data_IF_891001045819
#
_entry.id   IF_891001045819
#
_cell.length_a   1.000
_cell.length_b   1.000
_cell.length_c   1.000
_cell.angle_alpha   90.00
_cell.angle_beta   90.00
_cell.angle_gamma   90.00
#
_symmetry.space_group_name_H-M   'P 1'
#
loop_
_entity.id
_entity.type
_entity.pdbx_description
1 polymer ?
#
# COMPACT_ATOMS: atom_id res chain seq x y z
N UNK A 1 75.23 -27.71 -27.99
CA UNK A 1 75.26 -26.20 -28.18
C UNK A 1 73.62 -26.19 -28.21
N UNK A 2 72.60 -26.13 -27.34
CA UNK A 2 71.46 -26.42 -26.96
C UNK A 2 70.87 -24.96 -26.38
N UNK A 3 69.96 -24.38 -27.28
CA UNK A 3 69.16 -23.15 -26.63
C UNK A 3 67.98 -23.37 -25.78
N UNK A 4 67.96 -22.41 -24.72
CA UNK A 4 67.24 -22.71 -23.74
C UNK A 4 66.36 -21.48 -24.16
N UNK A 5 64.79 -21.63 -24.62
CA UNK A 5 63.73 -21.12 -24.47
C UNK A 5 62.82 -20.49 -23.14
N UNK A 6 63.55 -19.56 -22.67
CA UNK A 6 62.80 -18.52 -21.48
C UNK A 6 61.19 -18.55 -21.89
N UNK A 7 59.92 -18.77 -21.47
CA UNK A 7 58.66 -18.89 -21.04
C UNK A 7 58.54 -17.90 -19.80
N UNK A 8 58.31 -16.52 -20.23
CA UNK A 8 57.47 -15.80 -18.90
C UNK A 8 56.46 -16.32 -19.16
N UNK A 9 56.01 -16.44 -17.79
CA UNK A 9 54.77 -16.61 -17.46
C UNK A 9 53.81 -15.16 -17.13
N UNK A 10 52.83 -14.75 -17.50
CA UNK A 10 52.39 -13.79 -17.06
C UNK A 10 51.46 -13.65 -16.30
N UNK A 11 51.17 -13.46 -14.69
CA UNK A 11 50.20 -13.58 -13.79
C UNK A 11 49.36 -11.97 -14.43
N UNK A 12 48.16 -12.61 -14.91
CA UNK A 12 47.30 -11.15 -14.64
C UNK A 12 46.07 -11.56 -13.73
N UNK A 13 46.50 -10.86 -12.84
CA UNK A 13 45.77 -10.29 -11.87
C UNK A 13 44.12 -9.87 -11.76
N UNK A 14 43.64 -10.83 -11.92
CA UNK A 14 41.70 -10.53 -11.71
C UNK A 14 41.60 -9.14 -10.46
N UNK A 15 41.38 -8.20 -10.86
CA UNK A 15 41.31 -7.19 -9.96
C UNK A 15 39.51 -7.67 -9.48
N UNK A 16 38.89 -8.14 -8.59
CA UNK A 16 37.97 -8.46 -8.32
C UNK A 16 37.33 -7.00 -8.19
N UNK A 17 36.43 -6.41 -9.09
CA UNK A 17 35.82 -5.14 -8.36
C UNK A 17 34.62 -5.72 -7.63
N UNK A 18 34.17 -4.90 -6.92
CA UNK A 18 33.02 -5.09 -5.65
C UNK A 18 31.95 -4.36 -6.52
N UNK A 19 31.04 -5.56 -6.88
CA UNK A 19 29.84 -5.74 -7.56
C UNK A 19 28.95 -4.51 -6.25
N UNK A 20 28.32 -3.48 -7.01
CA UNK A 20 27.37 -2.63 -6.17
C UNK A 20 26.31 -3.60 -5.61
N UNK A 21 26.47 -3.89 -4.24
CA UNK A 21 25.29 -4.29 -3.64
C UNK A 21 24.16 -3.33 -4.03
N UNK A 22 22.81 -4.27 -4.80
CA UNK A 22 21.85 -3.63 -5.16
C UNK A 22 21.10 -2.89 -3.33
N UNK A 23 21.13 -1.69 -3.19
CA UNK A 23 20.38 -1.57 -2.16
C UNK A 23 18.85 -2.34 -1.87
N UNK A 24 18.59 -3.49 -1.10
CA UNK A 24 17.32 -3.74 -1.01
C UNK A 24 16.46 -2.54 -0.56
N UNK A 25 15.51 -1.76 -1.35
CA UNK A 25 14.76 -0.68 -1.39
C UNK A 25 14.20 -1.17 0.17
N UNK A 26 14.44 0.16 1.36
CA UNK A 26 13.68 -0.30 2.52
C UNK A 26 12.06 -0.08 2.72
N UNK A 27 12.02 -1.20 3.38
CA UNK A 27 10.23 -0.35 3.32
C UNK A 27 9.85 0.42 4.03
N UNK A 28 8.73 1.37 2.89
CA UNK A 28 7.93 2.85 3.51
C UNK A 28 7.38 2.20 4.78
N UNK A 29 6.66 0.96 5.05
CA UNK A 29 6.36 0.67 6.38
C UNK A 29 6.39 -0.72 6.43
N UNK A 30 6.14 -1.16 7.74
CA UNK A 30 6.27 -2.79 8.34
C UNK A 30 5.21 -2.96 9.16
N UNK A 31 4.92 -3.53 9.56
CA UNK A 31 3.74 -4.13 10.60
C UNK A 31 3.58 -5.17 10.72
N UNK A 32 3.71 -5.70 11.82
CA UNK A 32 3.36 -7.06 12.57
C UNK A 32 2.03 -7.15 13.27
N UNK A 33 1.18 -8.06 12.34
CA UNK A 33 -0.28 -8.35 13.14
C UNK A 33 -0.36 -10.20 12.69
N UNK A 34 -1.64 -10.13 13.80
CA UNK A 34 -2.33 -11.86 13.38
C UNK A 34 -3.48 -11.51 12.69
N UNK A 35 -3.04 -11.42 11.40
CA UNK A 35 -4.15 -10.57 10.07
C UNK A 35 -5.36 -12.47 9.89
N UNK A 36 -4.77 -13.42 9.76
CA UNK A 36 -5.70 -14.52 9.72
C UNK A 36 -6.09 -15.14 11.26
N UNK A 37 -5.88 -14.60 12.39
CA UNK A 37 -6.07 -15.11 13.58
C UNK A 37 -5.61 -16.60 13.92
N UNK A 38 -4.70 -16.68 13.28
CA UNK A 38 -3.96 -18.33 13.62
C UNK A 38 -2.88 -18.29 14.72
N UNK A 39 -3.20 -17.18 15.35
CA UNK A 39 -2.05 -17.50 16.93
C UNK A 39 -1.08 -16.82 16.47
N UNK A 40 -0.14 -16.51 15.32
CA UNK A 40 0.98 -16.65 15.03
C UNK A 40 1.22 -15.23 14.03
N UNK A 41 2.08 -14.70 14.80
CA UNK A 41 2.22 -13.08 13.53
C UNK A 41 2.61 -13.52 12.51
N UNK A 42 1.82 -12.16 11.77
CA UNK A 42 2.20 -11.95 10.16
C UNK A 42 2.90 -10.55 10.00
N UNK A 43 3.28 -10.87 8.67
CA UNK A 43 3.87 -9.24 8.01
C UNK A 43 3.33 -8.91 6.96
N UNK A 44 2.28 -7.29 7.33
CA UNK A 44 2.45 -6.36 6.07
C UNK A 44 3.50 -5.61 5.96
N UNK A 45 3.93 -5.69 4.61
CA UNK A 45 4.79 -4.27 4.44
C UNK A 45 4.41 -4.34 2.80
N UNK A 46 4.66 -2.93 2.97
CA UNK A 46 4.47 -2.10 2.21
C UNK A 46 5.68 -1.13 1.38
N UNK A 47 5.93 -1.45 0.02
CA UNK A 47 6.75 -0.39 -0.60
C UNK A 47 6.41 0.60 -1.72
N UNK A 48 7.42 1.66 -1.45
CA UNK A 48 6.73 2.74 -2.21
C UNK A 48 7.65 3.20 -3.33
N UNK A 49 6.90 3.10 -4.29
CA UNK A 49 7.57 3.13 -5.93
C UNK A 49 7.67 4.50 -6.32
N UNK A 50 8.20 4.54 -7.32
CA UNK A 50 9.27 5.84 -7.80
C UNK A 50 8.30 6.67 -8.62
N UNK A 51 6.79 5.99 -9.22
CA UNK A 51 5.71 6.57 -9.61
C UNK A 51 4.29 6.83 -8.34
N UNK A 52 4.94 6.80 -7.28
CA UNK A 52 4.30 7.36 -6.42
C UNK A 52 3.37 6.62 -5.86
N UNK A 53 3.08 5.32 -6.53
CA UNK A 53 1.98 4.36 -6.18
C UNK A 53 2.84 3.29 -4.56
N UNK A 54 2.04 2.53 -4.33
CA UNK A 54 2.46 1.26 -3.40
C UNK A 54 2.17 0.53 -3.47
N UNK A 55 3.12 -0.77 -3.25
CA UNK A 55 3.02 -1.89 -3.39
C UNK A 55 2.67 -2.81 -1.55
N UNK A 56 1.57 -3.81 -2.09
CA UNK A 56 1.58 -4.21 -0.38
C UNK A 56 2.11 -5.43 -0.76
N UNK A 57 2.41 -5.97 0.37
CA UNK A 57 3.09 -7.71 0.28
C UNK A 57 3.35 -8.21 1.51
N UNK A 58 2.28 -9.48 1.62
CA UNK A 58 1.85 -10.32 3.42
C UNK A 58 2.61 -11.32 3.04
N UNK A 59 2.94 -11.63 3.86
CA UNK A 59 3.74 -12.47 4.91
C UNK A 59 3.50 -12.98 6.17
N UNK A 60 2.63 -14.63 5.50
CA UNK A 60 2.11 -15.35 6.89
C UNK A 60 2.80 -15.90 7.56
N UNK A 61 2.30 -16.58 9.10
CA UNK A 61 3.46 -17.13 9.52
C UNK A 61 4.35 -16.90 9.68
N UNK A 62 4.98 -15.40 10.46
CA UNK A 62 6.53 -15.12 10.39
C UNK A 62 6.93 -14.90 11.71
N UNK A 63 5.84 -15.38 12.62
CA UNK A 63 6.51 -15.09 13.97
C UNK A 63 6.85 -13.63 14.66
N UNK A 64 7.57 -13.92 15.45
CA UNK A 64 8.32 -12.38 15.89
C UNK A 64 9.79 -12.22 15.52
N UNK A 65 9.95 -12.68 14.70
CA UNK A 65 11.33 -12.75 14.10
C UNK A 65 11.60 -11.64 13.18
N UNK A 66 12.62 -11.15 12.72
CA UNK A 66 12.62 -9.92 11.07
C UNK A 66 12.73 -11.47 10.42
N UNK A 67 11.75 -10.13 9.52
CA UNK A 67 11.45 -11.22 7.83
C UNK A 67 12.86 -11.56 7.35
N UNK A 68 13.03 -12.72 7.25
CA UNK A 68 14.06 -12.96 6.43
C UNK A 68 13.97 -12.71 4.73
N UNK A 69 14.89 -11.53 4.09
CA UNK A 69 14.56 -11.20 2.82
C UNK A 69 14.74 -11.95 1.69
N UNK A 70 15.37 -13.80 1.42
CA UNK A 70 14.55 -14.57 0.61
C UNK A 70 13.39 -15.13 0.78
N UNK A 71 12.61 -14.86 1.34
CA UNK A 71 11.21 -15.48 1.89
C UNK A 71 10.31 -14.58 1.08
N UNK A 72 9.50 -15.68 0.33
CA UNK A 72 8.87 -15.02 -0.66
C UNK A 72 7.25 -14.39 0.04
N UNK A 73 6.65 -13.47 -0.53
CA UNK A 73 5.31 -13.47 -0.26
C UNK A 73 3.97 -14.47 -0.17
N UNK A 74 3.29 -14.94 0.95
CA UNK A 74 2.35 -15.54 0.26
C UNK A 74 0.73 -14.14 -0.24
N UNK A 75 0.92 -12.92 -0.19
CA UNK A 75 0.23 -12.51 -1.28
C UNK A 75 0.97 -11.13 -1.65
N UNK A 76 0.61 -10.48 -2.50
CA UNK A 76 1.32 -9.58 -3.67
C UNK A 76 -0.04 -8.57 -3.99
N UNK A 77 -0.53 -7.41 -3.71
CA UNK A 77 -0.94 -6.43 -4.33
C UNK A 77 -0.30 -5.07 -4.96
N UNK A 78 0.01 -5.17 -6.64
CA UNK A 78 0.31 -3.99 -6.86
C UNK A 78 -0.45 -3.05 -6.90
N UNK A 79 0.32 -1.57 -6.96
CA UNK A 79 -0.25 -0.23 -7.62
C UNK A 79 -2.02 -0.09 -6.58
N UNK A 80 -1.59 -0.44 -5.24
CA UNK A 80 -2.54 -0.26 -3.80
C UNK A 80 -3.59 0.72 -4.08
N UNK A 81 -2.47 1.84 -4.46
CA UNK A 81 -2.92 3.19 -3.92
C UNK A 81 -2.70 4.26 -5.35
N UNK A 82 -3.12 5.31 -5.54
CA UNK A 82 -3.20 6.47 -6.08
C UNK A 82 -1.52 7.20 -6.20
N UNK A 83 -1.51 7.50 -4.87
CA UNK A 83 0.04 8.15 -4.44
C UNK A 83 0.48 7.23 -3.68
N UNK A 84 1.05 8.52 -2.04
CA UNK A 84 1.83 7.40 -1.84
C UNK A 84 0.80 7.43 -0.11
N UNK A 85 1.89 5.90 1.08
CA UNK A 85 1.22 5.99 2.11
C UNK A 85 1.41 6.62 3.14
N UNK A 86 0.64 7.05 3.76
CA UNK A 86 0.67 7.55 5.23
C UNK A 86 0.88 6.80 6.53
N UNK A 87 0.48 5.50 6.02
CA UNK A 87 0.07 4.46 7.63
C UNK A 87 -0.59 3.21 8.08
N UNK A 88 0.48 2.12 8.33
CA UNK A 88 -0.49 1.04 8.74
C UNK A 88 -0.39 0.62 9.79
N UNK A 89 -1.72 0.52 10.69
CA UNK A 89 -1.96 0.23 11.49
C UNK A 89 -3.03 -0.80 11.94
N UNK A 90 -2.87 -1.79 13.02
CA UNK A 90 -3.31 -3.02 13.33
C UNK A 90 -4.78 -2.32 14.14
N UNK A 91 -6.09 -3.01 13.67
CA UNK A 91 -7.17 -2.35 14.23
C UNK A 91 -8.05 -3.33 15.18
N UNK A 92 -7.21 -4.25 15.51
CA UNK A 92 -7.64 -5.04 16.30
C UNK A 92 -8.12 -6.44 15.43
N UNK A 93 -8.42 -7.76 15.68
CA UNK A 93 -9.70 -8.59 15.36
C UNK A 93 -8.94 -9.27 14.02
N UNK A 94 -7.44 -9.09 13.90
CA UNK A 94 -6.72 -9.31 12.35
C UNK A 94 -6.96 -8.35 11.09
N UNK A 95 -7.73 -6.59 11.82
CA UNK A 95 -7.82 -6.27 10.31
C UNK A 95 -6.34 -5.10 10.41
N UNK A 96 -6.27 -5.09 9.11
CA UNK A 96 -5.01 -3.78 8.69
C UNK A 96 -5.53 -2.69 8.04
N UNK A 97 -5.73 -1.99 8.91
CA UNK A 97 -5.55 -0.28 7.92
C UNK A 97 -4.38 0.00 7.40
N UNK A 98 -4.94 0.69 6.46
CA UNK A 98 -3.82 1.58 5.69
C UNK A 98 -4.33 2.61 4.73
N UNK A 99 -3.54 3.53 5.46
CA UNK A 99 -4.27 5.06 5.45
C UNK A 99 -2.94 5.84 4.03
N UNK A 100 -3.42 6.15 3.07
CA UNK A 100 -3.04 7.03 1.79
C UNK A 100 -3.10 8.52 1.73
N UNK A 101 -2.33 8.82 0.53
CA UNK A 101 -2.72 10.26 0.47
C UNK A 101 -2.29 10.93 -0.40
N UNK A 102 -3.38 11.17 -2.26
CA UNK A 102 -3.06 11.63 -2.92
C UNK A 102 -3.17 13.31 -2.64
N UNK A 103 -2.07 14.03 -3.40
CA UNK A 103 -2.11 15.37 -3.59
C UNK A 103 -1.70 15.96 -1.55
N UNK A 104 -1.54 15.41 -0.99
CA UNK A 104 -0.94 16.13 0.54
C UNK A 104 -0.55 16.97 0.15
N UNK A 105 -0.98 18.25 0.99
CA UNK A 105 -0.63 19.38 1.11
C UNK A 105 -0.67 20.26 -0.28
N UNK A 106 -1.71 19.78 -1.24
CA UNK A 106 -1.68 20.59 -2.72
C UNK A 106 -3.18 20.90 -2.21
N UNK A 107 -3.54 21.77 -3.43
CA UNK A 107 -5.13 22.06 -3.31
C UNK A 107 -5.89 21.37 -3.58
N UNK A 108 -5.42 20.10 -3.86
CA UNK A 108 -6.32 19.28 -4.25
C UNK A 108 -5.49 17.50 -3.18
N UNK A 109 -6.25 17.68 -2.90
CA UNK A 109 -5.72 16.09 -1.74
C UNK A 109 -6.86 15.85 -1.31
N UNK A 110 -6.80 14.44 -0.99
CA UNK A 110 -7.53 12.93 -0.53
C UNK A 110 -6.92 12.22 0.33
N UNK A 111 -7.46 11.89 1.55
CA UNK A 111 -6.86 11.11 2.31
C UNK A 111 -7.69 9.70 2.42
N UNK A 112 -7.22 8.30 1.60
CA UNK A 112 -7.86 7.16 1.94
C UNK A 112 -7.87 6.07 2.86
N UNK A 113 -8.49 5.69 3.22
CA UNK A 113 -7.93 4.33 4.52
C UNK A 113 -8.77 3.19 3.56
N UNK A 114 -7.58 2.14 3.39
CA UNK A 114 -8.55 0.54 2.87
C UNK A 114 -8.28 -0.11 4.33
N UNK A 115 -9.27 -0.48 4.89
CA UNK A 115 -9.33 -1.82 5.68
C UNK A 115 -9.27 -3.29 5.10
N UNK A 116 -8.28 -3.99 5.13
CA UNK A 116 -8.11 -5.28 4.86
C UNK A 116 -7.93 -6.20 6.17
N UNK A 117 -8.84 -7.49 5.73
CA UNK A 117 -8.86 -8.53 6.49
C UNK A 117 -9.08 -9.98 5.76
N UNK A 118 -8.50 -11.14 6.45
CA UNK A 118 -8.20 -12.30 6.26
C UNK A 118 -9.65 -13.00 6.39
N UNK A 119 -10.69 -13.84 5.43
CA UNK A 119 -11.41 -14.66 5.72
C UNK A 119 -11.46 -15.76 4.62
N UNK A 120 -12.32 -16.75 5.37
CA UNK A 120 -12.15 -17.81 4.34
C UNK A 120 -11.35 -18.20 3.36
N UNK A 121 -9.65 -18.28 4.11
CA UNK A 121 -8.82 -18.13 3.35
C UNK A 121 -7.71 -17.41 1.91
N UNK A 122 -8.56 -16.27 2.09
CA UNK A 122 -8.46 -14.95 1.25
C UNK A 122 -8.64 -13.73 2.09
N UNK A 123 -7.95 -12.96 1.21
CA UNK A 123 -7.59 -10.93 1.78
C UNK A 123 -8.51 -10.46 1.28
N UNK A 124 -9.38 -9.49 1.61
CA UNK A 124 -10.36 -8.99 0.89
C UNK A 124 -10.36 -7.33 1.96
N UNK A 125 -10.47 -6.74 0.70
CA UNK A 125 -11.39 -5.19 1.35
C UNK A 125 -12.34 -5.57 2.42
N UNK A 126 -12.15 -5.25 3.64
CA UNK A 126 -13.28 -5.12 4.65
C UNK A 126 -14.27 -3.87 4.74
N UNK A 127 -13.30 -3.04 4.50
CA UNK A 127 -13.16 -1.54 4.49
C UNK A 127 -13.02 -0.93 3.33
N UNK A 128 -13.38 0.44 3.30
CA UNK A 128 -13.17 1.96 2.34
C UNK A 128 -13.53 2.56 2.86
N UNK A 129 -12.81 3.73 3.29
CA UNK A 129 -13.24 5.84 3.66
C UNK A 129 -12.12 6.58 2.73
N UNK A 130 -13.38 7.33 2.58
CA UNK A 130 -11.84 8.91 1.66
C UNK A 130 -12.40 10.24 1.95
N UNK A 131 -11.72 11.11 2.45
CA UNK A 131 -12.04 12.57 2.54
C UNK A 131 -11.45 13.04 1.64
N UNK A 132 -12.08 14.32 1.26
CA UNK A 132 -11.40 15.21 0.24
C UNK A 132 -11.34 16.81 0.11
N UNK A 133 -10.80 17.41 0.22
CA UNK A 133 -10.22 18.73 0.26
C UNK A 133 -9.90 19.74 -1.11
N UNK A 134 -11.11 20.10 -1.67
CA UNK A 134 -10.48 20.60 -3.18
C UNK A 134 -10.54 21.99 -3.31
N UNK A 135 -10.14 22.34 -3.35
CA UNK A 135 -9.98 23.90 -3.60
C UNK A 135 -8.97 24.15 -4.78
N UNK A 136 -10.16 24.92 -6.47
CA UNK A 136 -10.09 25.37 -7.30
C UNK A 136 -10.55 26.68 -7.60
N UNK A 137 -9.08 27.54 -8.05
CA UNK A 137 -8.65 28.93 -7.95
C UNK A 137 -9.38 29.02 -9.44
N UNK A 138 -10.21 30.29 -9.74
CA UNK A 138 -11.18 30.62 -10.61
C UNK A 138 -10.22 31.50 -11.57
N UNK A 139 -10.77 31.85 -13.17
CA UNK A 139 -10.30 33.06 -13.47
C UNK A 139 -10.23 34.04 -12.98
N UNK A 140 -11.65 34.57 -12.09
CA UNK A 140 -11.81 35.80 -11.76
C UNK A 140 -11.63 36.02 -10.26
N UNK A 141 -10.64 35.39 -9.65
CA UNK A 141 -10.02 35.09 -8.70
C UNK A 141 -10.68 34.48 -7.52
N UNK A 142 -11.95 34.11 -7.42
CA UNK A 142 -12.72 33.49 -6.33
C UNK A 142 -12.01 31.82 -6.38
N UNK A 143 -12.23 30.98 -5.54
CA UNK A 143 -11.92 30.22 -5.15
C UNK A 143 -13.25 29.42 -5.20
N UNK A 144 -13.81 28.00 -5.48
CA UNK A 144 -14.39 26.54 -5.22
C UNK A 144 -13.82 25.75 -4.53
N UNK A 145 -14.58 25.31 -3.35
CA UNK A 145 -14.40 24.69 -2.48
C UNK A 145 -15.18 23.51 -2.44
N UNK A 146 -14.17 21.94 -2.90
CA UNK A 146 -15.20 20.52 -2.54
C UNK A 146 -14.66 20.45 -1.24
N UNK A 147 -15.08 19.75 -0.54
CA UNK A 147 -14.95 19.11 0.88
C UNK A 147 -15.98 17.75 1.40
N UNK A 148 -15.44 16.87 1.64
CA UNK A 148 -16.83 15.55 1.80
C UNK A 148 -15.71 14.43 2.47
N UNK A 149 -16.55 13.47 2.27
CA UNK A 149 -16.10 11.96 2.75
C UNK A 149 -17.13 10.99 2.37
N UNK A 150 -16.75 9.99 2.55
CA UNK A 150 -17.25 8.49 2.28
C UNK A 150 -16.80 7.74 3.52
N UNK A 151 -17.78 6.67 3.76
CA UNK A 151 -17.04 5.62 4.62
C UNK A 151 -17.91 4.42 4.06
N UNK A 152 -17.53 3.41 4.08
CA UNK A 152 -17.99 2.36 3.22
C UNK A 152 -17.13 0.67 4.71
N UNK A 153 -18.27 0.48 5.15
CA UNK A 153 -18.28 -1.25 6.02
C UNK A 153 -18.55 -1.59 4.97
N UNK A 154 -17.81 -3.03 4.18
CA UNK A 154 -18.35 -3.78 3.05
C UNK A 154 -18.22 -5.15 4.00
N UNK A 155 -18.23 -5.64 5.42
CA UNK A 155 -18.72 -6.39 5.88
C UNK A 155 -20.01 -6.40 6.49
N UNK A 156 -20.11 -5.14 6.68
CA UNK A 156 -22.00 -5.50 7.43
C UNK A 156 -22.66 -4.59 6.25
N UNK A 157 -22.09 -3.82 4.55
CA UNK A 157 -22.96 -3.71 3.81
C UNK A 157 -23.44 -2.48 4.34
N UNK A 158 -22.76 -1.57 4.89
CA UNK A 158 -23.13 -0.20 5.30
C UNK A 158 -22.32 0.75 4.59
N UNK A 159 -23.10 2.01 4.73
CA UNK A 159 -22.10 3.52 3.99
C UNK A 159 -22.50 5.06 4.43
N UNK A 160 -21.59 5.26 4.43
CA UNK A 160 -22.23 6.54 4.56
C UNK A 160 -21.57 7.71 3.55
N UNK A 161 -21.80 8.82 3.24
CA UNK A 161 -21.20 10.07 2.79
C UNK A 161 -21.87 11.36 3.10
N UNK A 162 -21.14 12.37 3.42
CA UNK A 162 -21.35 13.75 3.57
C UNK A 162 -20.82 14.55 1.97
N UNK A 163 -21.49 15.42 1.91
CA UNK A 163 -20.64 16.51 1.21
C UNK A 163 -20.74 18.06 1.71
N UNK A 164 -19.61 18.49 1.37
CA UNK A 164 -19.39 20.20 2.07
C UNK A 164 -18.92 19.96 3.36
N UNK A 165 -19.41 20.39 4.62
CA UNK A 165 -19.19 20.78 6.15
C UNK A 165 -20.69 20.11 6.90
N UNK A 166 -21.56 19.16 5.88
CA UNK A 166 -22.79 18.44 6.11
C UNK A 166 -22.38 17.22 7.03
N UNK A 167 -23.56 16.84 7.96
CA UNK A 167 -22.85 15.40 8.29
C UNK A 167 -23.29 14.24 6.89
N UNK A 168 -22.37 12.91 7.80
CA UNK A 168 -22.75 11.93 7.05
C UNK A 168 -23.70 11.09 6.82
N UNK A 169 -24.20 11.03 6.07
CA UNK A 169 -25.64 10.88 5.81
C UNK A 169 -25.93 9.02 5.32
N UNK A 170 -26.55 8.07 5.36
CA UNK A 170 -26.56 6.33 5.07
C UNK A 170 -26.99 6.47 3.53
N UNK A 171 -25.73 5.57 2.75
CA UNK A 171 -26.47 5.28 1.76
C UNK A 171 -27.08 4.44 1.43
N UNK A 172 -28.03 3.91 0.82
CA UNK A 172 -28.49 3.02 -0.06
C UNK A 172 -27.73 2.02 -0.76
N UNK A 173 -27.42 1.21 -0.84
CA UNK A 173 -27.04 0.65 -1.92
C UNK A 173 -26.27 -1.09 -1.07
N UNK A 174 -25.92 -2.02 -1.83
CA UNK A 174 -25.63 -3.33 -1.77
C UNK A 174 -23.51 -3.11 -1.92
N UNK A 175 -23.33 -2.82 -1.06
CA UNK A 175 -21.71 -3.00 -0.66
C UNK A 175 -21.54 -4.44 -0.26
N UNK A 176 -20.40 -5.17 -0.59
CA UNK A 176 -19.78 -6.64 -0.62
C UNK A 176 -18.07 -6.51 -0.50
N UNK A 177 -17.69 -7.07 0.08
CA UNK A 177 -16.41 -7.52 0.43
C UNK A 177 -15.70 -7.76 -0.95
N UNK A 178 -14.67 -6.91 -1.16
CA UNK A 178 -14.03 -6.76 -2.36
C UNK A 178 -13.13 -7.92 -2.23
N UNK A 179 -12.39 -8.80 -3.04
CA UNK A 179 -10.79 -9.79 -2.87
C UNK A 179 -9.96 -8.57 -2.98
N UNK A 180 -8.50 -8.17 -2.45
CA UNK A 180 -7.94 -7.54 -2.32
C UNK A 180 -7.33 -7.98 -3.57
N UNK A 181 -6.87 -8.83 -4.42
CA UNK A 181 -6.61 -8.98 -5.66
C UNK A 181 -7.51 -7.70 -6.73
N UNK A 182 -8.54 -7.85 -6.36
CA UNK A 182 -9.45 -7.09 -7.53
C UNK A 182 -9.67 -5.73 -7.00
N UNK A 183 -9.08 -5.12 -5.81
CA UNK A 183 -9.34 -3.96 -5.49
C UNK A 183 -8.64 -3.01 -6.59
N UNK A 184 -8.85 -1.61 -6.93
CA UNK A 184 -8.40 -0.61 -7.73
C UNK A 184 -8.70 0.92 -6.94
N UNK A 185 -7.90 1.60 -6.80
CA UNK A 185 -8.21 3.12 -6.55
C UNK A 185 -8.92 3.79 -7.26
N UNK A 186 -9.10 2.94 -9.05
CA UNK A 186 -9.74 3.68 -9.84
C UNK A 186 -11.14 3.48 -9.80
N UNK A 187 -11.52 1.40 -9.62
CA UNK A 187 -12.58 1.19 -9.43
C UNK A 187 -13.17 1.46 -7.46
N UNK A 188 -12.59 2.66 -6.89
CA UNK A 188 -13.57 3.05 -6.01
C UNK A 188 -14.92 3.09 -6.29
N UNK A 189 -15.92 3.14 -5.02
CA UNK A 189 -17.21 3.22 -5.49
C UNK A 189 -17.55 4.80 -5.52
N UNK A 190 -18.76 5.29 -6.30
CA UNK A 190 -18.93 6.37 -6.61
C UNK A 190 -19.13 7.06 -5.30
N UNK A 191 -19.82 7.37 -4.49
CA UNK A 191 -20.03 7.47 -3.77
C UNK A 191 -18.69 8.21 -2.71
N UNK A 192 -17.40 7.94 -3.19
CA UNK A 192 -16.44 8.12 -2.67
C UNK A 192 -16.12 8.50 -3.99
N UNK A 193 -16.40 9.02 -4.87
CA UNK A 193 -15.70 9.88 -6.06
C UNK A 193 -16.25 11.29 -6.32
N UNK A 194 -15.65 11.89 -6.53
CA UNK A 194 -15.32 13.63 -6.60
C UNK A 194 -15.22 13.89 -7.89
#
# INVERSE_FOLDING_TARGET
>A
MTTALHHAVWLIALAAMPAPGLAYDKPAFELALDIDQDGTMDRAVVMQNDDGRADLYIYLATGEEKLDPSRKPDFVKKALTEDRILDLESKGEGSLAITSCFGCGASKSTEDTLIVVYRNRSFLVGGYSRNWDWNIQKSDGTVETTIGDCDINYLTGKATASRDLDDGKPVKGRFKPVPLNDWSYEKRPRICSF
#
